data_IF_161265216282
#
_entry.id   IF_161265216282
#
_cell.length_a   1.000
_cell.length_b   1.000
_cell.length_c   1.000
_cell.angle_alpha   90.00
_cell.angle_beta   90.00
_cell.angle_gamma   90.00
#
_symmetry.space_group_name_H-M   'P 1'
#
loop_
_entity.id
_entity.type
_entity.pdbx_description
1 polymer ?
#
# COMPACT_ATOMS: atom_id res chain seq x y z
N UNK A 1 -25.91 7.79 -1.27
CA UNK A 1 -25.31 6.38 -0.74
C UNK A 1 -24.34 7.42 0.14
N UNK A 2 -24.33 6.73 1.03
CA UNK A 2 -23.17 7.39 2.40
C UNK A 2 -22.39 6.17 2.65
N UNK A 3 -21.27 6.06 2.45
CA UNK A 3 -20.04 4.72 2.74
C UNK A 3 -19.66 5.73 3.98
N UNK A 4 -19.18 4.22 4.47
CA UNK A 4 -18.35 4.45 5.89
C UNK A 4 -16.70 4.04 5.70
N UNK A 5 -16.65 4.12 4.65
CA UNK A 5 -15.12 3.48 4.89
C UNK A 5 -15.58 2.21 3.81
N UNK A 6 -13.55 1.91 3.62
CA UNK A 6 -12.94 0.30 3.04
C UNK A 6 -13.45 -0.63 4.30
N UNK A 7 -14.67 -1.70 3.51
CA UNK A 7 -14.59 -2.49 4.62
C UNK A 7 -13.57 -3.75 3.96
N UNK A 8 -12.81 -4.59 3.17
CA UNK A 8 -12.10 -4.95 2.46
C UNK A 8 -11.26 -4.59 1.79
N UNK A 9 -9.86 -4.99 1.45
CA UNK A 9 -9.79 -5.00 0.06
C UNK A 9 -9.02 -6.63 -0.15
N UNK A 10 -9.39 -7.18 -1.15
CA UNK A 10 -9.06 -8.31 -1.75
C UNK A 10 -7.93 -8.55 -2.42
N UNK A 11 -7.23 -9.77 -2.27
CA UNK A 11 -5.91 -9.33 -2.97
C UNK A 11 -5.49 -11.58 -3.44
N UNK A 12 -4.62 -11.75 -4.18
CA UNK A 12 -4.12 -13.07 -4.63
C UNK A 12 -3.00 -13.04 -4.38
N UNK A 13 -2.65 -14.42 -3.01
CA UNK A 13 -1.15 -14.77 -2.49
C UNK A 13 -1.15 -16.11 -3.48
N UNK A 14 0.78 -15.96 -3.46
CA UNK A 14 0.93 -17.35 -3.88
C UNK A 14 1.28 -18.60 -2.99
N UNK A 15 1.22 -17.86 -1.93
CA UNK A 15 1.28 -19.19 -0.51
C UNK A 15 0.60 -18.30 0.57
N UNK A 16 -0.25 -18.93 1.28
CA UNK A 16 -1.07 -18.43 2.35
C UNK A 16 -0.77 -18.45 3.80
N UNK A 17 0.39 -19.53 3.70
CA UNK A 17 1.22 -19.36 4.71
C UNK A 17 2.07 -18.37 4.89
N UNK A 18 2.87 -18.28 3.67
CA UNK A 18 3.99 -17.60 3.94
C UNK A 18 3.20 -15.87 4.04
N UNK A 19 2.26 -15.56 3.62
CA UNK A 19 1.16 -14.03 3.73
C UNK A 19 0.88 -14.41 4.47
N UNK A 20 -0.04 -15.42 5.70
CA UNK A 20 -0.47 -15.07 6.92
C UNK A 20 0.92 -15.00 7.79
N UNK A 21 2.29 -15.54 7.89
CA UNK A 21 3.17 -15.27 8.46
C UNK A 21 3.63 -13.63 8.46
N UNK A 22 3.95 -13.26 7.06
CA UNK A 22 4.10 -11.48 7.16
C UNK A 22 3.10 -10.73 7.55
N UNK A 23 1.85 -11.09 7.28
CA UNK A 23 1.11 -9.96 7.99
C UNK A 23 0.71 -10.45 9.59
N UNK A 24 0.68 -11.42 9.81
CA UNK A 24 0.59 -11.46 11.32
C UNK A 24 2.18 -11.36 12.39
N UNK A 25 3.03 -11.98 11.85
CA UNK A 25 4.19 -11.74 12.73
C UNK A 25 5.25 -10.47 12.31
N UNK A 26 5.12 -10.15 11.01
CA UNK A 26 5.81 -8.64 10.96
C UNK A 26 5.14 -7.94 10.85
N UNK A 27 4.06 -7.46 10.23
CA UNK A 27 3.14 -6.65 10.67
C UNK A 27 2.42 -6.22 11.65
N UNK A 28 2.02 -7.13 12.51
CA UNK A 28 1.32 -7.21 13.74
C UNK A 28 0.02 -7.16 13.14
N UNK A 29 -0.65 -7.53 11.88
CA UNK A 29 -2.18 -7.63 12.01
C UNK A 29 -2.65 -8.81 12.08
N UNK A 30 -3.89 -8.51 12.82
CA UNK A 30 -4.32 -10.19 13.62
C UNK A 30 -5.40 -10.84 11.95
N UNK A 31 -4.85 -11.91 12.29
CA UNK A 31 -6.00 -12.69 11.55
C UNK A 31 -7.13 -13.44 12.25
N UNK A 32 -8.05 -12.86 11.48
CA UNK A 32 -9.73 -12.67 12.37
C UNK A 32 -10.47 -13.27 11.73
N UNK A 33 -10.46 -13.54 10.50
CA UNK A 33 -11.35 -15.01 9.82
C UNK A 33 -10.25 -15.69 8.74
N UNK A 34 -10.72 -17.33 8.80
CA UNK A 34 -10.70 -18.32 8.09
C UNK A 34 -11.51 -18.66 7.05
N UNK A 35 -11.67 -18.73 5.71
CA UNK A 35 -12.53 -19.64 4.81
C UNK A 35 -12.06 -20.69 4.02
N UNK A 36 -12.01 -21.70 4.00
CA UNK A 36 -12.09 -22.78 3.29
C UNK A 36 -13.20 -22.78 2.12
N UNK A 37 -12.25 -23.01 0.94
CA UNK A 37 -13.43 -23.00 -0.33
C UNK A 37 -13.97 -24.07 -0.95
N UNK A 38 -15.40 -24.16 -1.38
CA UNK A 38 -15.28 -25.28 -2.17
C UNK A 38 -14.06 -26.58 -2.92
N UNK A 39 -13.51 -25.56 -3.67
CA UNK A 39 -12.42 -26.12 -4.47
C UNK A 39 -11.15 -26.17 -4.28
N UNK A 40 -10.88 -26.03 -3.04
CA UNK A 40 -9.73 -26.49 -1.90
C UNK A 40 -9.25 -24.79 -1.89
N UNK A 41 -9.58 -24.18 -2.37
CA UNK A 41 -9.42 -22.72 -2.08
C UNK A 41 -9.18 -22.02 -1.11
N UNK A 42 -8.70 -20.76 -0.53
CA UNK A 42 -8.96 -20.26 0.66
C UNK A 42 -8.88 -19.01 0.91
N UNK A 43 -9.54 -18.07 1.59
CA UNK A 43 -10.01 -16.69 1.57
C UNK A 43 -9.47 -16.29 3.06
N UNK A 44 -8.66 -15.44 3.40
CA UNK A 44 -8.23 -15.49 5.08
C UNK A 44 -8.41 -13.69 5.05
N UNK A 45 -8.67 -13.44 6.06
CA UNK A 45 -9.01 -12.14 6.55
C UNK A 45 -8.18 -11.16 7.97
N UNK A 46 -7.31 -10.19 7.43
CA UNK A 46 -6.28 -9.81 8.46
C UNK A 46 -6.49 -8.15 8.67
N UNK A 47 -6.69 -7.70 9.99
CA UNK A 47 -7.38 -6.69 10.62
C UNK A 47 -6.29 -5.63 10.17
N UNK A 48 -6.52 -4.78 9.34
CA UNK A 48 -5.41 -3.43 9.50
C UNK A 48 -5.64 -2.21 10.32
N UNK A 49 -7.16 -2.37 10.97
CA UNK A 49 -7.02 -1.35 11.85
C UNK A 49 -8.12 -0.34 11.39
N UNK A 50 -8.60 0.54 11.95
CA UNK A 50 -10.06 1.19 11.74
C UNK A 50 -11.13 0.85 11.20
N UNK A 51 -11.56 -0.57 11.72
CA UNK A 51 -12.37 -1.23 11.24
C UNK A 51 -12.49 -1.94 9.68
N UNK A 52 -11.25 -1.45 9.11
CA UNK A 52 -10.78 -2.24 7.63
C UNK A 52 -10.14 -3.68 7.74
N UNK A 53 -10.08 -3.84 6.73
CA UNK A 53 -9.63 -5.66 6.47
C UNK A 53 -8.77 -5.93 5.37
N UNK A 54 -7.60 -6.53 5.62
CA UNK A 54 -7.12 -7.04 4.07
C UNK A 54 -7.56 -8.12 3.92
N UNK A 55 -8.11 -8.89 2.78
CA UNK A 55 -8.17 -10.10 2.42
C UNK A 55 -7.72 -10.87 1.72
N UNK A 56 -7.13 -12.17 1.37
CA UNK A 56 -6.21 -12.94 0.44
C UNK A 56 -7.03 -14.33 0.03
N UNK A 57 -7.37 -14.28 -1.36
CA UNK A 57 -7.04 -15.67 -1.90
C UNK A 57 -6.49 -16.12 -2.28
N UNK A 58 -6.08 -17.66 -2.01
CA UNK A 58 -5.11 -18.56 -2.35
C UNK A 58 -6.09 -19.74 -3.35
N UNK A 59 -5.18 -20.11 -4.53
CA UNK A 59 -5.81 -21.41 -5.47
C UNK A 59 -4.62 -21.42 -5.74
N UNK A 60 -4.46 -23.16 -5.82
CA UNK A 60 -3.65 -24.27 -6.21
C UNK A 60 -3.32 -24.25 -7.37
N UNK A 61 -4.17 -23.09 -8.46
CA UNK A 61 -4.07 -23.13 -10.09
C UNK A 61 -4.18 -21.17 -10.43
N UNK A 62 -3.69 -20.97 -9.25
CA UNK A 62 -3.75 -19.07 -9.28
C UNK A 62 -2.79 -18.41 -10.60
N UNK A 63 -3.44 -18.31 -11.41
CA UNK A 63 -2.22 -17.70 -12.46
C UNK A 63 -1.62 -17.14 -11.91
N UNK A 64 0.32 -17.02 -12.63
CA UNK A 64 0.92 -16.70 -12.40
C UNK A 64 0.78 -14.79 -11.94
N UNK A 65 1.76 -14.68 -11.28
CA UNK A 65 1.54 -13.22 -11.23
C UNK A 65 1.38 -12.15 -12.04
N UNK A 66 0.69 -11.42 -12.60
CA UNK A 66 0.64 -10.11 -13.70
C UNK A 66 1.67 -9.08 -12.61
N UNK A 67 2.67 -8.46 -12.51
CA UNK A 67 3.00 -7.54 -11.72
C UNK A 67 2.32 -6.33 -12.22
N UNK A 68 1.23 -5.68 -11.42
CA UNK A 68 0.99 -4.02 -11.58
C UNK A 68 2.06 -3.18 -11.66
N UNK A 69 2.31 -2.29 -12.18
CA UNK A 69 3.78 -1.51 -12.50
C UNK A 69 4.45 -0.89 -11.52
N UNK A 70 3.81 -1.22 -10.10
CA UNK A 70 4.21 -1.38 -8.64
C UNK A 70 5.70 -1.71 -8.45
N UNK A 71 5.81 -2.61 -9.69
CA UNK A 71 6.57 -3.62 -9.64
C UNK A 71 8.25 -3.46 -10.57
N UNK A 72 7.96 -2.07 -10.76
CA UNK A 72 9.49 -1.13 -11.49
C UNK A 72 10.40 -1.19 -10.39
N UNK A 73 11.85 -1.80 -10.39
CA UNK A 73 12.42 -2.16 -8.89
C UNK A 73 13.31 -0.42 -9.04
N UNK A 74 13.14 -0.40 -10.03
CA UNK A 74 13.30 1.35 -9.79
C UNK A 74 12.18 2.77 -9.02
N UNK A 75 11.67 2.14 -7.63
CA UNK A 75 10.86 2.78 -7.34
C UNK A 75 11.53 3.89 -6.24
N UNK A 76 11.13 5.50 -5.99
CA UNK A 76 9.89 5.85 -6.60
C UNK A 76 9.88 6.78 -8.16
N UNK A 77 11.41 6.74 -8.71
CA UNK A 77 11.23 7.65 -10.03
C UNK A 77 10.60 7.06 -11.02
N UNK A 78 9.86 5.89 -11.24
CA UNK A 78 9.47 5.91 -12.51
C UNK A 78 7.85 4.92 -12.14
N UNK A 79 7.23 5.06 -10.69
CA UNK A 79 6.02 4.30 -10.32
C UNK A 79 4.64 4.97 -11.30
N UNK A 80 4.63 4.43 -12.62
CA UNK A 80 3.55 4.80 -13.37
C UNK A 80 2.80 3.02 -13.49
N UNK A 81 1.62 3.15 -13.10
CA UNK A 81 0.62 1.68 -12.83
C UNK A 81 0.14 1.91 -13.85
N UNK A 82 -0.61 0.88 -14.93
CA UNK A 82 -1.62 0.85 -15.58
C UNK A 82 -2.50 1.10 -15.26
N UNK A 83 -3.81 1.95 -16.30
CA UNK A 83 -5.24 2.08 -15.68
C UNK A 83 -5.92 0.44 -15.09
N UNK A 84 -6.50 1.27 -14.24
CA UNK A 84 -7.25 0.19 -13.81
C UNK A 84 -6.23 -0.83 -12.65
N UNK A 85 -4.97 -0.84 -12.49
CA UNK A 85 -4.27 -1.72 -11.70
C UNK A 85 -4.10 -0.69 -10.10
N UNK A 86 -3.70 -1.73 -9.47
CA UNK A 86 -3.69 -0.98 -8.02
C UNK A 86 -1.98 -0.06 -8.00
N UNK A 87 -1.90 0.58 -7.37
CA UNK A 87 -0.20 1.36 -7.60
C UNK A 87 0.58 0.51 -6.22
N UNK A 88 -0.68 1.41 -5.12
CA UNK A 88 -0.19 0.38 -3.33
C UNK A 88 -1.49 0.61 -2.72
N UNK A 89 -0.60 -0.24 -1.62
CA UNK A 89 -1.93 0.04 0.05
C UNK A 89 -0.90 0.51 0.87
N UNK A 90 -1.53 1.85 0.94
CA UNK A 90 -0.93 2.72 2.38
C UNK A 90 -2.06 2.39 3.79
N UNK A 91 -0.83 2.02 4.37
CA UNK A 91 -1.63 2.11 5.99
C UNK A 91 -0.92 3.16 6.80
N UNK A 92 -2.29 3.74 7.22
CA UNK A 92 -2.40 4.89 8.08
C UNK A 92 -1.12 3.87 9.09
N UNK A 93 -0.37 5.30 9.97
CA UNK A 93 0.44 5.18 10.99
C UNK A 93 0.61 6.40 11.78
N UNK A 94 0.33 6.64 13.07
CA UNK A 94 1.05 7.20 13.58
C UNK A 94 2.66 7.79 13.62
N UNK A 95 3.02 8.81 13.67
CA UNK A 95 4.75 9.23 12.86
C UNK A 95 5.16 8.81 13.55
N UNK A 96 5.30 8.81 15.21
CA UNK A 96 6.32 8.48 16.09
C UNK A 96 6.76 6.71 15.60
N UNK A 97 5.62 6.12 15.08
CA UNK A 97 5.97 4.42 15.03
C UNK A 97 6.54 4.17 13.75
N UNK A 98 7.01 5.45 12.95
CA UNK A 98 7.36 5.26 11.46
C UNK A 98 8.97 4.72 11.43
N UNK A 99 9.56 4.99 12.31
CA UNK A 99 10.86 4.58 13.17
C UNK A 99 10.63 2.91 13.91
N UNK A 100 10.11 3.01 14.38
CA UNK A 100 10.02 1.39 14.57
C UNK A 100 9.44 0.33 13.78
N UNK A 101 8.91 0.56 12.85
CA UNK A 101 7.70 0.11 11.63
C UNK A 101 9.44 -0.07 10.96
N UNK A 102 10.00 0.55 10.49
CA UNK A 102 11.32 0.62 9.77
C UNK A 102 12.02 -0.19 10.13
N UNK A 103 12.79 -0.51 11.58
CA UNK A 103 13.13 -1.27 12.03
C UNK A 103 13.00 -2.91 12.43
N UNK A 104 11.64 -2.58 12.19
CA UNK A 104 11.25 -4.43 12.45
C UNK A 104 11.08 -4.63 11.04
N UNK A 105 10.92 -4.00 9.85
CA UNK A 105 10.59 -4.63 8.52
C UNK A 105 12.47 -5.12 7.85
N UNK A 106 13.60 -4.03 8.30
CA UNK A 106 14.64 -4.47 8.46
C UNK A 106 15.15 -5.81 9.15
N UNK A 107 14.86 -5.89 10.34
CA UNK A 107 15.30 -7.03 11.31
C UNK A 107 14.56 -8.18 10.61
N UNK A 108 13.41 -8.11 9.84
CA UNK A 108 12.82 -8.92 9.25
C UNK A 108 13.21 -9.48 7.76
N UNK A 109 14.27 -8.86 7.30
CA UNK A 109 14.50 -8.71 6.05
C UNK A 109 14.17 -8.28 4.87
N UNK A 110 13.53 -7.70 5.27
CA UNK A 110 11.87 -6.86 4.10
C UNK A 110 13.37 -5.46 3.50
N UNK A 111 12.81 -5.42 2.65
CA UNK A 111 13.71 -4.49 1.46
C UNK A 111 12.55 -3.50 2.06
N UNK A 112 13.30 -1.92 2.16
CA UNK A 112 12.57 -0.48 2.39
C UNK A 112 13.40 0.30 1.65
N UNK A 113 12.52 1.02 1.14
CA UNK A 113 12.78 1.93 0.01
C UNK A 113 14.00 2.82 0.25
N UNK A 114 14.53 3.41 -0.45
CA UNK A 114 15.45 4.45 -0.50
C UNK A 114 15.50 5.55 -1.49
N UNK A 115 14.90 6.71 -0.44
CA UNK A 115 15.24 7.05 0.80
C UNK A 115 14.32 6.70 1.63
N UNK A 116 14.65 5.89 3.20
CA UNK A 116 13.81 5.31 3.70
C UNK A 116 12.40 5.66 4.38
N UNK A 117 12.68 7.21 4.30
CA UNK A 117 11.13 7.94 4.74
C UNK A 117 11.08 9.06 3.36
N UNK A 118 10.29 9.26 2.75
CA UNK A 118 9.75 10.06 1.58
C UNK A 118 8.81 11.11 2.48
N UNK A 119 9.46 12.36 2.44
CA UNK A 119 8.65 13.33 2.61
C UNK A 119 7.42 14.01 2.08
N UNK A 120 6.43 13.67 1.77
CA UNK A 120 5.59 14.33 0.60
C UNK A 120 4.70 15.96 0.76
N UNK A 121 5.00 16.89 0.01
CA UNK A 121 4.90 18.01 0.00
C UNK A 121 4.16 18.37 -1.02
N UNK A 122 3.77 19.78 -1.17
CA UNK A 122 3.06 20.34 -2.30
C UNK A 122 3.77 20.87 -3.08
N UNK A 123 4.96 20.70 -3.61
CA UNK A 123 5.77 21.63 -3.90
C UNK A 123 5.68 20.62 -5.48
N UNK A 124 6.37 21.37 -6.60
CA UNK A 124 6.52 20.60 -7.85
C UNK A 124 7.02 19.32 -8.00
N UNK A 125 7.78 19.07 -7.22
CA UNK A 125 8.12 17.60 -7.11
C UNK A 125 7.71 16.87 -6.29
N UNK A 126 6.84 17.16 -5.33
CA UNK A 126 5.79 16.46 -5.00
C UNK A 126 6.58 15.74 -3.64
N UNK A 127 8.20 16.13 -3.04
CA UNK A 127 8.56 15.84 -2.09
C UNK A 127 9.65 16.50 -1.75
N UNK A 128 10.23 16.97 -0.66
CA UNK A 128 10.92 17.18 0.62
C UNK A 128 11.78 16.54 0.86
N UNK A 129 13.29 17.03 0.70
CA UNK A 129 14.27 16.54 1.61
C UNK A 129 14.04 16.00 3.09
N UNK A 130 13.86 16.63 3.72
CA UNK A 130 13.31 17.11 5.07
C UNK A 130 11.86 17.19 5.77
N UNK A 131 11.53 16.71 6.71
CA UNK A 131 10.33 17.41 7.51
C UNK A 131 9.69 18.32 7.80
N UNK A 132 9.50 19.15 7.78
CA UNK A 132 9.21 20.44 7.27
C UNK A 132 7.67 21.25 6.95
N UNK A 133 7.21 22.44 6.96
CA UNK A 133 6.69 23.24 6.77
C UNK A 133 6.13 23.04 4.82
N UNK A 134 4.58 22.37 4.95
CA UNK A 134 4.82 22.38 3.54
C UNK A 134 4.15 20.39 3.48
N UNK A 135 5.45 19.78 4.15
CA UNK A 135 4.89 17.96 4.37
C UNK A 135 3.49 17.91 4.64
N UNK A 136 2.97 16.96 4.13
CA UNK A 136 1.54 16.58 4.10
C UNK A 136 1.01 15.44 4.90
N UNK A 137 2.24 14.38 4.34
CA UNK A 137 2.33 13.12 4.59
C UNK A 137 3.83 12.69 4.71
N UNK A 138 4.44 11.70 5.47
CA UNK A 138 5.54 10.92 5.30
C UNK A 138 5.43 9.49 5.46
N UNK A 139 5.92 8.87 4.38
CA UNK A 139 5.75 7.07 3.38
C UNK A 139 7.36 6.70 3.72
N UNK A 140 6.96 5.05 4.26
CA UNK A 140 7.42 4.11 4.04
C UNK A 140 7.45 2.97 2.81
N UNK A 141 8.01 3.12 2.03
CA UNK A 141 7.46 1.92 1.42
C UNK A 141 7.98 0.92 1.57
N UNK A 142 7.41 -0.84 0.90
CA UNK A 142 8.28 -1.69 1.17
C UNK A 142 7.28 -3.11 0.30
N UNK A 143 7.69 -3.90 0.00
CA UNK A 143 6.79 -5.27 -0.67
C UNK A 143 6.63 -5.95 0.41
N UNK A 144 5.17 -6.63 0.14
CA UNK A 144 5.35 -8.19 1.12
C UNK A 144 5.45 -9.26 -0.08
N UNK A 145 5.45 -10.66 0.55
CA UNK A 145 5.92 -11.51 -0.40
C UNK A 145 5.28 -11.87 -1.57
N UNK A 146 4.56 -11.41 -2.07
CA UNK A 146 3.87 -11.23 -3.43
C UNK A 146 4.33 -10.39 -4.23
N UNK A 147 5.09 -9.45 -3.52
CA UNK A 147 5.58 -8.29 -4.79
C UNK A 147 4.23 -7.20 -4.88
N UNK A 148 3.60 -7.20 -3.59
CA UNK A 148 2.68 -6.00 -3.58
C UNK A 148 2.87 -5.19 -3.07
N UNK A 149 3.31 -3.42 -3.70
CA UNK A 149 3.68 -2.14 -2.70
C UNK A 149 2.85 -2.17 -1.65
N UNK A 150 3.08 -1.84 -0.79
CA UNK A 150 2.51 -1.76 0.99
C UNK A 150 3.55 -0.21 0.97
N UNK A 151 2.69 0.27 1.52
CA UNK A 151 3.34 2.17 2.19
C UNK A 151 2.64 2.23 3.93
N UNK A 152 3.31 2.61 4.67
CA UNK A 152 3.26 3.17 5.97
C UNK A 152 3.11 4.90 5.66
N UNK A 153 2.03 5.16 5.71
CA UNK A 153 1.75 6.29 5.72
C UNK A 153 1.42 7.03 6.89
N UNK A 154 2.15 8.58 7.89
CA UNK A 154 2.02 9.26 8.74
C UNK A 154 1.43 10.35 8.16
N UNK A 155 0.56 11.02 8.36
CA UNK A 155 -0.59 12.41 8.59
C UNK A 155 1.04 13.15 9.39
N UNK A 156 1.07 14.22 8.65
CA UNK A 156 1.71 15.38 9.58
C UNK A 156 0.80 16.32 9.66
N UNK A 157 -0.56 16.51 8.95
CA UNK A 157 -1.52 17.87 9.12
C UNK A 157 -3.01 16.79 8.90
N UNK A 158 -3.62 17.48 9.05
CA UNK A 158 -5.46 17.31 8.36
C UNK A 158 -5.38 17.31 7.21
N UNK A 159 -5.98 17.34 6.03
CA UNK A 159 -6.42 17.26 4.98
C UNK A 159 -7.68 17.95 4.53
N UNK A 160 -7.76 19.35 5.01
CA UNK A 160 -9.09 19.99 5.20
C UNK A 160 -8.99 21.26 4.89
N UNK A 161 -7.73 21.49 4.34
CA UNK A 161 -7.49 22.63 3.95
C UNK A 161 -8.11 23.10 2.20
N UNK A 162 -8.68 24.67 1.37
CA UNK A 162 -9.01 24.54 0.25
C UNK A 162 -7.60 24.09 -0.73
N UNK A 163 -6.53 24.50 -0.58
CA UNK A 163 -5.37 24.08 -0.95
C UNK A 163 -4.85 23.19 -1.55
N UNK A 164 -5.72 21.86 -0.44
CA UNK A 164 -5.46 20.51 -0.64
C UNK A 164 -5.78 20.02 -2.06
N UNK A 165 -7.41 20.75 -2.07
CA UNK A 165 -7.86 20.27 -3.04
C UNK A 165 -8.12 21.62 -4.73
N UNK A 166 -6.55 22.46 -4.77
CA UNK A 166 -6.74 23.52 -5.67
C UNK A 166 -6.26 22.77 -7.04
N UNK A 167 -6.02 21.78 -7.43
CA UNK A 167 -5.36 21.04 -8.69
C UNK A 167 -6.40 20.59 -9.51
N UNK A 168 -7.28 21.25 -10.54
CA UNK A 168 -8.07 20.65 -11.57
C UNK A 168 -7.75 19.35 -12.12
N UNK A 169 -9.28 18.14 -12.26
CA UNK A 169 -8.37 17.15 -12.28
C UNK A 169 -8.24 17.27 -13.90
N UNK A 170 -7.22 16.15 -14.54
CA UNK A 170 -6.52 15.95 -16.39
C UNK A 170 -7.83 15.34 -16.84
N UNK A 171 -8.00 15.60 -18.22
CA UNK A 171 -8.88 14.39 -18.84
C UNK A 171 -7.84 13.62 -19.83
N UNK A 172 -8.45 12.96 -20.55
CA UNK A 172 -7.89 11.73 -21.27
C UNK A 172 -7.61 12.57 -22.61
N UNK A 173 -6.53 12.52 -22.91
CA UNK A 173 -5.90 12.91 -24.34
C UNK A 173 -6.50 11.74 -25.31
N UNK A 174 -7.53 12.85 -26.16
CA UNK A 174 -8.26 12.22 -27.27
C UNK A 174 -7.14 11.16 -27.99
N UNK A 175 -6.96 9.81 -28.15
CA UNK A 175 -6.31 8.94 -28.58
C UNK A 175 -6.18 9.16 -29.87
N UNK A 176 -4.80 9.80 -30.51
CA UNK A 176 -4.14 10.35 -31.86
C UNK A 176 -4.43 9.08 -32.41
N UNK A 177 -5.33 8.95 -33.67
CA UNK A 177 -6.22 7.42 -33.97
C UNK A 177 -4.31 7.03 -34.79
N UNK A 178 -4.51 5.66 -34.52
CA UNK A 178 -3.70 4.53 -34.68
C UNK A 178 -3.77 4.03 -36.22
#
# INVERSE_FOLDING_TARGET
MKTNGVNHLALVCRDMAETTDFYTRILGMPLVKTVALPDGGQHFFFDCGGDNLLAFFWWENAPPAAPGIASVEDFPSKAMSAVGSMNHVAFTVDEAELEPAIARLQAAGVHVSVPVVVNHDDSPMGVARENGPGVFVRSVYFRDPNGIMLEFAALTRALDRPEDVRHAPAHAKTPVNA
#
